data_IF_440326462755
#
_entry.id   IF_440326462755
#
_cell.length_a   1.000
_cell.length_b   1.000
_cell.length_c   1.000
_cell.angle_alpha   90.00
_cell.angle_beta   90.00
_cell.angle_gamma   90.00
#
_symmetry.space_group_name_H-M   'P 1'
#
loop_
_entity.id
_entity.type
_entity.pdbx_description
1 polymer ?
#
# COMPACT_ATOMS: atom_id res chain seq x y z
N UNK A 1 -14.70 -7.21 14.42
CA UNK A 1 -13.78 -6.54 15.01
C UNK A 1 -12.59 -7.12 14.90
N UNK A 2 -11.97 -8.48 15.82
CA UNK A 2 -10.75 -9.33 16.13
C UNK A 2 -9.47 -9.77 15.34
N UNK A 3 -10.72 -10.45 14.09
CA UNK A 3 -9.57 -11.15 12.77
C UNK A 3 -8.81 -10.16 12.95
N UNK A 4 -8.60 -9.16 12.28
CA UNK A 4 -7.15 -8.27 11.50
C UNK A 4 -6.09 -8.05 12.85
N UNK A 5 -6.40 -8.20 13.95
CA UNK A 5 -5.46 -8.29 15.23
C UNK A 5 -4.53 -9.08 15.10
N UNK A 6 -5.71 -10.67 15.57
CA UNK A 6 -5.17 -11.95 15.47
C UNK A 6 -4.06 -12.22 13.96
N UNK A 7 -4.75 -11.83 12.59
CA UNK A 7 -3.67 -12.10 11.86
C UNK A 7 -2.23 -11.23 12.04
N UNK A 8 -1.83 -9.64 12.62
CA UNK A 8 -1.10 -9.16 13.08
C UNK A 8 0.02 -9.44 13.61
N UNK A 9 -0.66 -10.53 14.65
CA UNK A 9 -0.18 -11.34 16.29
C UNK A 9 0.48 -12.34 15.49
N UNK A 10 0.01 -13.25 14.98
CA UNK A 10 -0.02 -14.38 14.31
C UNK A 10 0.86 -14.69 12.87
N UNK A 11 1.02 -13.34 12.10
CA UNK A 11 1.80 -13.34 11.31
C UNK A 11 3.02 -12.50 11.02
N UNK A 12 4.43 -13.03 11.50
CA UNK A 12 5.40 -12.32 11.73
C UNK A 12 5.21 -11.30 10.36
N UNK A 13 5.24 -11.91 8.88
CA UNK A 13 5.27 -10.76 7.62
C UNK A 13 4.30 -9.86 7.78
N UNK A 14 3.00 -9.84 8.19
CA UNK A 14 2.11 -8.73 8.12
C UNK A 14 2.57 -7.61 8.94
N UNK A 15 3.24 -8.11 10.29
CA UNK A 15 3.76 -7.60 11.01
C UNK A 15 4.69 -6.86 10.81
N UNK A 16 5.76 -6.92 10.37
CA UNK A 16 7.02 -6.48 10.03
C UNK A 16 6.58 -5.52 8.99
N UNK A 17 6.14 -6.28 7.64
CA UNK A 17 5.53 -4.90 7.09
C UNK A 17 4.55 -3.85 7.10
N UNK A 18 3.47 -3.85 8.15
CA UNK A 18 2.88 -3.10 8.56
C UNK A 18 3.46 -2.35 9.26
N UNK A 19 4.11 -2.84 10.43
CA UNK A 19 5.14 -1.58 11.20
C UNK A 19 6.28 -0.53 10.37
N UNK A 20 7.07 -1.36 9.09
CA UNK A 20 7.18 -0.56 8.06
C UNK A 20 6.68 0.47 7.14
N UNK A 21 5.72 0.24 6.90
CA UNK A 21 5.11 1.54 6.39
C UNK A 21 4.28 2.22 7.58
N UNK A 22 4.13 1.95 8.87
CA UNK A 22 3.45 2.34 9.86
C UNK A 22 4.75 3.72 10.44
N UNK A 23 5.76 2.65 10.59
CA UNK A 23 6.86 3.75 10.34
C UNK A 23 7.15 4.93 9.61
N UNK A 24 7.31 4.71 8.10
CA UNK A 24 7.59 5.21 7.08
C UNK A 24 6.02 6.59 7.62
N UNK A 25 5.25 6.31 7.33
CA UNK A 25 3.89 7.36 7.91
C UNK A 25 4.17 8.20 8.70
N UNK A 26 4.52 7.72 10.01
CA UNK A 26 4.72 8.29 11.15
C UNK A 26 5.80 9.14 10.76
N UNK A 27 6.96 9.05 10.14
CA UNK A 27 7.71 9.92 9.44
C UNK A 27 7.13 10.82 8.39
N UNK A 28 6.07 11.11 8.15
CA UNK A 28 5.45 12.07 7.24
C UNK A 28 5.19 12.79 7.68
N UNK A 29 4.32 12.28 9.05
CA UNK A 29 3.21 12.85 9.94
C UNK A 29 4.87 13.54 11.10
N UNK A 30 5.32 13.72 11.04
CA UNK A 30 6.27 14.34 11.82
C UNK A 30 7.25 15.11 11.15
N UNK A 31 7.09 15.16 9.69
CA UNK A 31 7.73 15.92 8.91
C UNK A 31 6.46 17.32 8.75
N UNK A 32 5.18 16.82 8.48
CA UNK A 32 3.70 17.88 8.95
C UNK A 32 4.39 19.04 10.11
N UNK A 33 5.38 18.48 11.53
CA UNK A 33 5.83 19.12 12.50
C UNK A 33 6.87 20.27 12.09
N UNK A 34 8.01 19.31 11.44
CA UNK A 34 9.49 19.60 11.44
C UNK A 34 9.60 20.73 10.54
N UNK A 35 8.51 20.49 9.27
CA UNK A 35 8.66 21.79 8.41
C UNK A 35 8.61 23.03 8.93
N UNK A 36 7.17 23.25 9.66
CA UNK A 36 6.90 24.80 10.03
C UNK A 36 7.81 24.70 10.84
N UNK A 37 8.77 23.98 11.78
CA UNK A 37 9.58 24.20 12.86
C UNK A 37 10.97 24.36 12.30
N UNK A 38 11.69 23.93 10.68
CA UNK A 38 12.32 24.46 9.81
C UNK A 38 12.68 26.01 9.20
N UNK A 39 11.38 25.68 8.95
CA UNK A 39 11.19 27.17 8.00
C UNK A 39 10.54 27.99 8.52
N UNK A 40 9.59 28.00 9.08
CA UNK A 40 8.47 29.54 10.04
C UNK A 40 9.99 29.58 11.45
N UNK A 41 10.26 28.81 12.38
CA UNK A 41 10.68 28.70 13.61
C UNK A 41 11.86 29.72 13.36
N UNK A 42 13.13 28.60 12.21
CA UNK A 42 14.66 29.02 12.21
C UNK A 42 14.62 29.68 11.39
N UNK A 43 13.76 29.80 10.01
CA UNK A 43 14.18 30.89 9.02
C UNK A 43 12.99 32.13 8.89
N UNK A 44 12.29 32.16 9.89
CA UNK A 44 11.47 33.70 10.17
C UNK A 44 10.31 33.36 8.80
N UNK A 45 9.97 32.08 8.06
CA UNK A 45 9.24 32.21 7.24
C UNK A 45 7.40 33.02 7.84
N UNK A 46 6.42 33.27 7.01
CA UNK A 46 5.18 33.13 7.13
C UNK A 46 4.59 31.65 7.10
N UNK A 47 3.49 31.52 7.62
CA UNK A 47 3.01 30.29 7.60
C UNK A 47 2.59 29.86 6.38
N UNK A 48 1.90 31.06 5.40
CA UNK A 48 2.20 29.94 4.21
C UNK A 48 2.80 29.95 3.06
N UNK A 49 4.09 30.97 3.34
CA UNK A 49 5.42 29.84 2.80
C UNK A 49 6.06 28.99 3.29
N UNK A 50 5.96 28.74 4.90
CA UNK A 50 6.28 27.47 4.98
C UNK A 50 5.72 26.39 4.83
N UNK A 51 4.28 26.12 4.04
CA UNK A 51 3.14 25.49 3.86
C UNK A 51 3.86 24.92 1.89
N UNK A 52 4.50 26.12 1.37
CA UNK A 52 4.91 25.81 0.24
C UNK A 52 5.87 24.57 0.51
N UNK A 53 6.53 24.41 1.34
CA UNK A 53 7.50 23.30 1.15
C UNK A 53 7.42 21.70 1.11
N UNK A 54 6.07 21.67 1.29
CA UNK A 54 5.63 20.10 1.45
C UNK A 54 5.30 20.13 -0.38
N UNK A 55 5.66 21.03 -0.85
CA UNK A 55 5.70 20.83 -2.96
C UNK A 55 6.57 19.69 -3.29
N UNK A 56 7.83 19.87 -2.55
CA UNK A 56 8.83 18.84 -2.69
C UNK A 56 8.65 17.42 -2.51
N UNK A 57 7.54 17.39 -1.54
CA UNK A 57 6.49 16.17 -1.07
C UNK A 57 5.77 15.36 -1.84
N UNK A 58 4.89 16.44 -2.67
CA UNK A 58 3.85 16.31 -3.42
C UNK A 58 4.85 15.72 -4.98
N UNK A 59 5.92 16.37 -5.30
CA UNK A 59 6.46 16.45 -6.98
C UNK A 59 6.80 14.64 -6.41
N UNK A 60 7.76 14.70 -5.61
CA UNK A 60 7.74 13.03 -4.87
C UNK A 60 7.23 12.26 -5.14
N UNK A 61 5.60 12.40 -4.76
CA UNK A 61 4.42 11.55 -4.78
C UNK A 61 3.81 10.91 -6.17
N UNK A 62 4.36 12.21 -7.24
CA UNK A 62 3.99 12.58 -8.81
C UNK A 62 4.71 11.57 -9.25
N UNK A 63 6.20 11.50 -8.87
CA UNK A 63 7.15 10.81 -9.95
C UNK A 63 7.12 9.42 -9.34
N UNK A 64 6.78 8.91 -7.85
CA UNK A 64 6.02 7.52 -7.81
C UNK A 64 5.09 7.25 -8.51
N UNK A 65 4.09 8.18 -8.63
CA UNK A 65 3.06 7.59 -9.42
C UNK A 65 3.18 7.26 -10.64
N UNK A 66 3.83 8.33 -11.33
CA UNK A 66 4.26 7.97 -12.82
C UNK A 66 5.18 6.51 -13.27
N UNK A 67 5.82 6.17 -11.95
CA UNK A 67 6.48 5.09 -11.86
C UNK A 67 5.80 4.10 -11.81
N UNK A 68 4.71 3.82 -11.42
CA UNK A 68 3.56 2.77 -11.56
C UNK A 68 3.40 1.62 -12.43
N UNK A 69 2.85 2.53 -13.78
CA UNK A 69 3.35 1.62 -14.78
C UNK A 69 4.27 0.58 -15.04
N UNK A 70 5.72 1.04 -14.60
CA UNK A 70 7.25 0.50 -15.02
C UNK A 70 6.91 -0.57 -14.10
N UNK A 71 6.69 -0.22 -12.89
CA UNK A 71 6.49 -1.33 -11.55
C UNK A 71 5.52 -2.52 -12.24
N UNK A 72 4.47 -2.31 -12.43
CA UNK A 72 3.48 -3.51 -13.35
C UNK A 72 4.38 -4.02 -14.50
N UNK A 73 4.84 -3.09 -15.49
CA UNK A 73 5.44 -4.05 -16.33
C UNK A 73 6.75 -5.14 -16.11
N UNK A 74 7.42 -4.24 -14.93
CA UNK A 74 8.45 -5.40 -14.42
C UNK A 74 7.81 -6.70 -13.59
N UNK A 75 6.81 -6.46 -13.11
CA UNK A 75 5.58 -7.92 -12.60
C UNK A 75 5.17 -8.26 -13.44
N UNK A 76 4.57 -7.79 -14.57
CA UNK A 76 4.42 -8.04 -15.92
C UNK A 76 5.48 -9.63 -16.61
N UNK A 77 6.80 -9.01 -16.65
CA UNK A 77 7.73 -9.76 -17.26
C UNK A 77 8.06 -10.62 -16.19
N UNK A 78 8.26 -10.44 -14.80
CA UNK A 78 8.38 -11.72 -13.94
C UNK A 78 6.92 -12.70 -14.34
N UNK A 79 5.69 -12.43 -14.30
CA UNK A 79 4.83 -13.17 -14.82
C UNK A 79 5.29 -14.44 -15.73
N UNK A 80 5.86 -13.77 -16.65
CA UNK A 80 5.74 -13.96 -18.21
C UNK A 80 6.82 -15.20 -18.12
N UNK A 81 7.79 -14.50 -17.37
CA UNK A 81 9.37 -15.97 -16.90
C UNK A 81 8.59 -16.81 -15.93
N UNK A 82 7.49 -16.86 -15.12
CA UNK A 82 7.31 -18.14 -14.69
C UNK A 82 6.68 -18.96 -15.64
N UNK A 83 6.80 -20.31 -14.58
CA UNK A 83 6.34 -21.48 -15.54
C UNK A 83 5.13 -22.38 -15.37
N UNK A 84 4.61 -21.00 -14.60
CA UNK A 84 3.47 -21.29 -14.21
C UNK A 84 2.59 -20.20 -14.54
N UNK A 85 2.86 -19.38 -15.46
CA UNK A 85 1.96 -18.62 -15.56
C UNK A 85 1.11 -17.39 -14.37
N UNK A 86 2.01 -17.66 -13.37
CA UNK A 86 1.93 -16.38 -12.04
C UNK A 86 3.34 -15.95 -11.68
N UNK A 87 3.01 -14.96 -11.31
CA UNK A 87 4.53 -14.45 -10.17
C UNK A 87 4.12 -14.38 -9.32
N UNK A 88 5.42 -14.80 -8.31
CA UNK A 88 6.02 -15.05 -6.91
C UNK A 88 5.57 -13.75 -6.43
N UNK A 89 4.43 -13.74 -5.21
CA UNK A 89 4.23 -12.50 -4.99
C UNK A 89 5.59 -11.28 -4.72
N UNK A 90 6.57 -12.21 -4.41
CA UNK A 90 8.05 -11.55 -4.00
C UNK A 90 8.42 -10.59 -5.21
N UNK A 91 7.86 -10.63 -6.50
CA UNK A 91 8.94 -10.26 -7.39
C UNK A 91 7.77 -8.15 -7.18
N UNK A 92 6.74 -8.15 -6.57
CA UNK A 92 6.55 -7.05 -6.29
C UNK A 92 7.25 -5.92 -5.41
N UNK A 93 8.15 -6.87 -4.84
CA UNK A 93 9.53 -6.14 -3.45
C UNK A 93 10.36 -5.27 -4.56
N UNK A 94 11.12 -5.42 -5.78
CA UNK A 94 12.14 -4.44 -5.73
C UNK A 94 12.05 -3.18 -5.92
N UNK A 95 10.42 -2.59 -6.30
CA UNK A 95 10.22 -1.42 -5.80
C UNK A 95 10.33 -1.19 -4.24
N UNK A 96 9.99 -1.52 -3.53
CA UNK A 96 9.85 -1.50 -1.94
C UNK A 96 11.70 -1.45 -1.69
N UNK A 97 12.58 -2.44 -2.45
CA UNK A 97 13.90 -1.91 -2.00
C UNK A 97 14.28 -0.57 -2.48
N UNK A 98 14.12 -0.08 -3.78
CA UNK A 98 14.51 0.86 -4.00
C UNK A 98 14.03 1.99 -2.96
N UNK A 99 12.54 2.04 -2.85
CA UNK A 99 12.07 2.76 -2.07
C UNK A 99 12.42 2.90 -0.59
N UNK A 100 13.14 2.09 -0.20
CA UNK A 100 13.86 1.51 1.03
C UNK A 100 14.94 2.18 1.15
N UNK A 101 15.68 2.35 0.26
CA UNK A 101 17.24 3.09 0.15
C UNK A 101 16.82 4.21 -0.17
N UNK A 102 15.85 4.91 -0.98
CA UNK A 102 15.48 6.17 -1.24
C UNK A 102 15.23 6.82 0.20
N UNK A 103 14.40 6.55 0.94
CA UNK A 103 13.83 7.31 2.16
C UNK A 103 14.62 7.27 3.02
N UNK A 104 15.81 6.55 3.65
CA UNK A 104 16.53 7.25 4.81
C UNK A 104 17.83 8.00 3.81
N UNK A 105 18.26 7.68 2.67
CA UNK A 105 18.86 9.10 1.87
C UNK A 105 18.47 10.63 1.87
N UNK A 106 17.14 10.19 1.54
CA UNK A 106 16.12 11.85 1.49
C UNK A 106 16.14 12.13 2.85
N UNK A 107 15.65 11.85 4.53
CA UNK A 107 15.80 12.15 5.49
C UNK A 107 17.46 12.18 6.36
N UNK A 108 18.82 11.88 5.55
CA UNK A 108 19.44 12.14 6.00
C UNK A 108 19.58 13.33 4.91
N UNK A 109 19.54 13.55 3.69
CA UNK A 109 20.01 14.98 3.03
C UNK A 109 18.76 15.89 4.01
N UNK A 110 17.63 16.04 4.43
CA UNK A 110 16.64 16.70 4.98
C UNK A 110 17.52 17.51 5.89
N UNK A 111 18.13 16.45 7.12
CA UNK A 111 18.72 16.70 8.34
C UNK A 111 19.50 17.29 8.04
N UNK A 112 20.71 17.05 7.50
CA UNK A 112 22.00 18.06 7.27
C UNK A 112 21.84 19.31 6.64
N UNK A 113 20.82 19.94 5.68
CA UNK A 113 20.33 20.99 5.12
C UNK A 113 19.61 21.62 5.51
N UNK A 114 18.65 21.39 6.99
CA UNK A 114 17.65 22.09 7.62
C UNK A 114 18.55 22.81 8.49
N UNK A 115 19.67 23.46 8.45
CA UNK A 115 20.59 24.63 8.96
C UNK A 115 20.04 25.79 8.00
N UNK A 116 19.89 26.81 8.64
CA UNK A 116 20.41 28.27 8.37
C UNK A 116 20.84 28.56 7.12
N UNK A 117 22.16 28.26 7.28
CA UNK A 117 23.39 28.22 5.95
C UNK A 117 23.58 27.92 4.71
N UNK A 118 22.20 26.95 4.80
CA UNK A 118 22.06 26.60 3.63
C UNK A 118 20.63 27.35 3.13
N UNK A 119 20.60 27.23 1.22
CA UNK A 119 19.76 27.57 0.70
C UNK A 119 18.54 26.84 0.68
N UNK A 120 17.17 27.44 0.97
CA UNK A 120 16.05 27.00 1.62
C UNK A 120 15.43 25.70 0.37
N UNK A 121 15.83 26.01 -0.97
CA UNK A 121 15.43 25.00 -1.66
C UNK A 121 15.86 23.42 -1.43
N UNK A 122 16.98 23.66 -0.65
CA UNK A 122 17.61 22.24 -0.67
C UNK A 122 17.21 21.14 0.38
N UNK A 123 16.54 21.52 1.14
CA UNK A 123 15.98 20.99 2.34
C UNK A 123 14.19 20.61 1.53
N UNK A 124 13.86 21.39 0.60
CA UNK A 124 12.66 21.50 -0.39
C UNK A 124 12.90 20.02 -1.00
N UNK A 125 13.66 19.86 -1.74
CA UNK A 125 14.35 19.25 -2.75
C UNK A 125 14.52 17.64 -2.24
N UNK A 126 14.92 17.81 -1.14
CA UNK A 126 14.98 16.47 -0.07
C UNK A 126 14.08 15.62 0.43
N UNK A 127 12.91 16.13 -0.24
CA UNK A 127 11.09 16.22 -0.18
C UNK A 127 10.55 14.88 -1.26
N UNK A 128 11.28 15.55 -2.17
CA UNK A 128 11.21 14.65 -3.68
C UNK A 128 11.64 13.25 -3.27
N UNK A 129 12.81 12.51 -3.11
CA UNK A 129 13.14 11.32 -3.02
C UNK A 129 12.01 10.64 -1.94
N UNK A 130 12.39 11.38 -0.61
CA UNK A 130 11.20 10.94 0.15
C UNK A 130 9.91 10.65 -0.41
N UNK A 131 8.63 11.38 -1.11
CA UNK A 131 7.74 10.94 -0.99
C UNK A 131 7.56 10.45 -2.15
N UNK A 132 8.82 10.06 -3.38
CA UNK A 132 8.49 9.04 -3.87
C UNK A 132 9.17 7.77 -3.67
N UNK A 133 10.22 7.35 -2.70
CA UNK A 133 10.25 6.61 -1.86
C UNK A 133 9.08 5.64 -0.83
N UNK A 134 8.75 6.98 -0.22
CA UNK A 134 6.96 6.42 0.39
C UNK A 134 6.14 5.82 -0.40
N UNK A 135 6.02 6.19 -1.65
CA UNK A 135 4.56 5.56 -2.41
C UNK A 135 5.42 4.43 -3.39
N UNK A 136 6.49 4.05 -3.95
CA UNK A 136 7.04 2.72 -4.21
C UNK A 136 7.17 1.76 -2.73
N UNK A 137 7.04 2.01 -1.92
CA UNK A 137 7.10 1.21 -0.63
C UNK A 137 5.55 0.95 -0.47
N UNK A 138 4.92 1.79 -0.21
CA UNK A 138 3.32 1.57 0.05
C UNK A 138 2.59 1.24 -1.27
N UNK A 139 2.99 1.23 -2.40
CA UNK A 139 2.36 0.28 -3.40
C UNK A 139 2.48 -0.56 -3.21
N UNK A 140 3.68 -1.25 -3.38
CA UNK A 140 4.52 -2.30 -3.00
C UNK A 140 4.29 -3.36 -2.16
N UNK A 141 4.03 -3.15 -0.92
CA UNK A 141 3.67 -3.77 -0.05
C UNK A 141 2.04 -3.96 0.62
N UNK A 142 1.17 -2.81 -0.03
CA UNK A 142 -0.53 -3.07 -0.61
C UNK A 142 -0.52 -4.45 -1.23
N UNK A 143 -0.13 -4.09 -2.61
CA UNK A 143 0.38 -5.38 -3.40
C UNK A 143 1.04 -6.69 -2.84
N UNK A 144 1.91 -6.85 -2.36
CA UNK A 144 2.23 -7.90 -1.61
C UNK A 144 1.41 -8.38 -0.70
N UNK A 145 0.57 -7.79 0.25
CA UNK A 145 -0.37 -8.10 1.44
C UNK A 145 -1.50 -8.80 0.66
N UNK A 146 -2.31 -8.24 -0.37
CA UNK A 146 -3.25 -8.58 -1.41
C UNK A 146 -2.99 -9.84 -1.85
N UNK A 147 -1.59 -9.97 -2.43
CA UNK A 147 -1.16 -11.09 -3.60
C UNK A 147 -0.55 -12.48 -2.83
N UNK A 148 -0.47 -12.40 -1.64
CA UNK A 148 -0.15 -13.11 -0.29
C UNK A 148 -0.97 -13.69 0.68
N UNK A 149 -2.07 -12.90 0.85
CA UNK A 149 -3.07 -13.63 1.51
C UNK A 149 -4.61 -13.22 1.23
N UNK A 150 -4.80 -13.67 -0.38
CA UNK A 150 -5.99 -13.24 -1.17
C UNK A 150 -7.57 -13.27 -0.53
N UNK A 151 -7.61 -14.38 0.06
CA UNK A 151 -8.60 -14.76 1.80
C UNK A 151 -9.40 -13.75 2.66
N UNK A 152 -7.88 -13.08 2.88
CA UNK A 152 -8.04 -12.85 4.34
C UNK A 152 -7.11 -11.18 3.95
N UNK A 153 -6.85 -10.72 2.85
CA UNK A 153 -6.77 -9.71 2.35
C UNK A 153 -6.81 -8.04 2.99
N UNK A 154 -7.65 -7.91 2.62
CA UNK A 154 -9.45 -6.78 3.29
C UNK A 154 -8.42 -6.95 5.24
N UNK A 155 -9.15 -8.02 5.52
CA UNK A 155 -8.02 -8.01 7.67
C UNK A 155 -7.08 -7.93 7.55
N UNK A 156 -6.25 -8.11 6.43
CA UNK A 156 -4.43 -7.82 6.78
C UNK A 156 -4.44 -6.26 6.15
N UNK A 157 -5.09 -5.84 5.33
CA UNK A 157 -4.92 -4.11 4.85
C UNK A 157 -5.51 -3.42 5.79
N UNK A 158 -6.69 -4.05 6.60
CA UNK A 158 -7.45 -3.36 7.70
C UNK A 158 -5.90 -3.11 8.56
N UNK A 159 -5.63 -4.17 9.21
CA UNK A 159 -4.72 -4.48 10.50
C UNK A 159 -3.31 -3.34 10.16
N UNK A 160 -2.75 -3.12 8.89
CA UNK A 160 -2.06 -2.39 8.31
C UNK A 160 -1.99 -0.96 8.37
N UNK A 161 -3.44 -0.53 8.71
CA UNK A 161 -3.74 0.52 8.12
C UNK A 161 -4.42 1.28 9.72
N UNK A 162 -4.79 0.41 10.82
CA UNK A 162 -4.92 0.70 11.59
C UNK A 162 -3.46 0.90 12.85
N UNK A 163 -2.23 -0.05 12.17
CA UNK A 163 -1.25 0.43 12.88
C UNK A 163 -0.65 1.76 12.41
N UNK A 164 -0.65 1.33 11.12
CA UNK A 164 -0.32 2.65 9.91
C UNK A 164 -1.04 4.42 10.54
N UNK A 165 -2.05 4.44 10.92
CA UNK A 165 -2.86 5.57 11.42
C UNK A 165 -2.45 5.78 13.00
N UNK A 166 -2.22 4.37 14.06
CA UNK A 166 -1.82 4.82 15.17
C UNK A 166 -0.32 5.65 15.34
N UNK A 167 0.50 4.98 14.44
CA UNK A 167 2.09 5.84 14.46
C UNK A 167 1.97 7.29 14.14
N UNK A 168 1.02 7.42 13.10
CA UNK A 168 0.43 9.05 12.42
C UNK A 168 0.17 9.35 13.06
N UNK A 169 -0.63 9.16 14.58
CA UNK A 169 -0.94 9.75 15.35
C UNK A 169 -0.08 10.26 17.00
N UNK A 170 0.67 9.25 16.87
CA UNK A 170 1.73 8.91 18.21
C UNK A 170 3.22 9.70 17.91
N UNK A 171 3.58 10.11 16.43
CA UNK A 171 4.60 10.79 15.90
C UNK A 171 4.49 12.58 15.86
N UNK A 172 3.63 13.11 15.97
CA UNK A 172 3.53 14.14 16.06
C UNK A 172 3.50 14.96 17.51
N UNK A 173 3.03 13.59 18.19
CA UNK A 173 2.58 13.67 19.94
C UNK A 173 4.03 14.13 20.49
N UNK A 174 5.34 13.75 20.01
CA UNK A 174 6.60 13.93 20.56
C UNK A 174 7.34 14.87 19.93
N UNK A 175 6.99 14.83 18.75
CA UNK A 175 7.62 15.67 17.51
C UNK A 175 8.31 16.72 18.05
N UNK A 176 7.60 18.10 18.77
CA UNK A 176 7.68 19.31 19.02
C UNK A 176 9.15 19.31 20.22
N UNK A 177 8.08 18.78 21.22
CA UNK A 177 9.88 18.18 22.43
C UNK A 177 11.17 17.23 22.16
N UNK A 178 10.40 16.53 20.97
CA UNK A 178 12.18 15.85 19.87
C UNK A 178 12.60 17.00 19.15
N UNK A 179 12.03 18.11 18.60
CA UNK A 179 12.89 19.11 17.94
C UNK A 179 13.42 20.56 18.67
N UNK A 180 12.98 20.40 20.10
CA UNK A 180 13.25 21.46 20.71
C UNK A 180 14.66 20.82 21.70
N UNK A 181 14.61 19.64 22.05
CA UNK A 181 15.78 19.18 22.90
C UNK A 181 17.04 18.74 22.23
N UNK A 182 16.60 17.88 20.63
CA UNK A 182 17.97 17.56 19.93
C UNK A 182 18.22 18.54 19.06
N UNK A 183 17.16 19.43 18.48
CA UNK A 183 17.68 20.57 17.79
C UNK A 183 17.53 19.69 16.35
N UNK A 184 16.89 20.81 14.69
CA UNK A 184 16.50 20.36 13.64
C UNK A 184 17.18 18.94 13.55
N UNK A 185 18.54 19.45 13.35
CA UNK A 185 19.48 18.41 12.61
C UNK A 185 19.43 17.16 13.05
N UNK A 186 20.19 16.96 14.45
CA UNK A 186 20.06 15.62 15.26
C UNK A 186 18.30 15.07 15.05
N UNK A 187 17.60 15.62 15.78
CA UNK A 187 16.04 15.09 15.89
C UNK A 187 15.28 14.79 13.65
N UNK A 188 16.07 15.03 12.73
CA UNK A 188 15.77 14.89 11.84
C UNK A 188 16.78 13.24 11.45
N UNK A 189 18.43 13.34 12.35
CA UNK A 189 18.57 12.29 11.81
C UNK A 189 18.22 10.99 12.46
N UNK A 190 17.71 10.68 13.86
CA UNK A 190 17.22 10.05 14.86
C UNK A 190 16.10 9.07 13.78
N UNK A 191 15.17 9.84 13.19
CA UNK A 191 14.53 9.69 12.33
C UNK A 191 14.79 8.83 10.76
N UNK A 192 16.02 9.36 10.36
CA UNK A 192 17.05 8.78 9.50
C UNK A 192 17.42 7.30 9.55
N UNK A 193 17.71 7.92 10.88
CA UNK A 193 18.24 6.07 11.75
C UNK A 193 17.37 5.36 11.60
N UNK A 194 16.25 5.46 12.24
CA UNK A 194 15.18 4.64 12.32
C UNK A 194 14.27 4.23 11.00
N UNK A 195 14.60 4.75 9.66
CA UNK A 195 13.96 4.88 8.24
C UNK A 195 15.21 3.51 8.00
N UNK A 196 16.57 3.77 8.22
CA UNK A 196 17.63 3.23 7.92
C UNK A 196 17.38 1.40 8.51
N UNK A 197 17.49 1.57 10.14
CA UNK A 197 17.32 0.23 10.25
C UNK A 197 16.07 -0.27 9.94
N UNK A 198 15.18 -0.01 9.17
CA UNK A 198 14.18 -0.58 8.17
C UNK A 198 14.22 -1.09 7.29
N UNK A 199 15.26 -0.04 6.18
CA UNK A 199 15.93 -0.27 5.26
C UNK A 199 16.05 -1.88 4.73
N UNK A 200 16.93 -2.70 5.43
CA UNK A 200 16.87 -4.00 4.91
C UNK A 200 15.69 -4.67 4.93
N UNK A 201 14.60 -4.62 5.25
CA UNK A 201 13.60 -5.52 5.75
C UNK A 201 13.08 -5.99 4.12
N UNK A 202 12.90 -5.34 3.50
CA UNK A 202 12.53 -5.26 1.95
C UNK A 202 13.40 -6.67 1.31
N UNK A 203 14.82 -6.02 1.55
CA UNK A 203 15.82 -6.97 0.71
C UNK A 203 15.80 -8.52 1.53
N UNK A 204 15.83 -8.18 2.92
CA UNK A 204 15.07 -9.80 3.70
C UNK A 204 14.08 -10.06 3.14
N UNK A 205 12.82 -9.72 3.31
CA UNK A 205 11.58 -10.22 2.53
C UNK A 205 12.24 -10.66 0.91
N UNK A 206 12.55 -10.01 -0.04
CA UNK A 206 13.09 -10.83 -1.36
C UNK A 206 13.85 -11.89 -1.39
N UNK A 207 14.80 -12.12 -0.41
CA UNK A 207 14.91 -13.76 -0.39
C UNK A 207 14.98 -14.73 0.58
N UNK A 208 14.21 -14.35 1.75
CA UNK A 208 13.54 -15.42 2.55
C UNK A 208 12.14 -15.30 2.53
N UNK A 209 11.29 -14.67 1.76
CA UNK A 209 9.73 -14.30 2.02
C UNK A 209 9.09 -15.83 1.72
N UNK A 210 9.17 -16.59 0.47
CA UNK A 210 8.99 -17.88 0.33
C UNK A 210 9.30 -18.89 1.33
N UNK A 211 10.78 -18.57 2.18
CA UNK A 211 10.57 -19.69 3.69
C UNK A 211 9.95 -19.45 4.86
N UNK A 212 9.56 -17.86 4.86
CA UNK A 212 8.84 -17.34 5.89
C UNK A 212 6.94 -17.61 5.39
N UNK A 213 6.39 -17.88 4.24
CA UNK A 213 5.52 -18.21 3.82
C UNK A 213 5.19 -19.44 3.91
N UNK A 214 6.01 -20.43 3.58
CA UNK A 214 6.40 -21.82 4.04
C UNK A 214 6.14 -22.36 5.36
N UNK A 215 6.25 -21.35 6.68
CA UNK A 215 6.03 -21.64 7.92
C UNK A 215 4.55 -20.58 8.20
N UNK A 216 4.16 -20.04 7.42
CA UNK A 216 2.36 -19.70 8.06
C UNK A 216 1.49 -20.56 7.89
N UNK A 217 1.01 -20.09 8.34
CA UNK A 217 -0.17 -20.86 8.88
C UNK A 217 -1.28 -20.78 8.04
N UNK A 218 -1.97 -19.44 7.47
CA UNK A 218 -2.65 -18.72 7.10
C UNK A 218 -2.01 -18.34 4.91
N UNK A 219 -0.89 -18.70 4.99
CA UNK A 219 -1.15 -18.82 3.37
C UNK A 219 -1.44 -19.73 3.06
N UNK A 220 -2.70 -19.98 1.85
CA UNK A 220 -2.96 -20.96 1.45
C UNK A 220 -1.97 -21.75 0.33
N UNK A 221 -1.20 -22.91 0.68
CA UNK A 221 -0.44 -23.83 0.46
C UNK A 221 -1.49 -24.88 -0.64
N UNK A 222 -2.04 -24.59 -1.29
CA UNK A 222 -2.97 -25.23 -2.12
C UNK A 222 -2.09 -25.31 -3.73
N UNK A 223 -1.98 -26.50 -4.22
CA UNK A 223 -1.56 -26.66 -5.78
C UNK A 223 -2.50 -26.46 -6.26
N UNK A 224 -2.45 -25.42 -7.59
CA UNK A 224 -3.83 -25.00 -8.48
C UNK A 224 -4.67 -26.42 -8.58
N UNK A 225 -5.62 -25.97 -8.48
CA UNK A 225 -6.91 -26.83 -9.02
C UNK A 225 -6.50 -26.71 -10.67
N UNK A 226 -6.43 -27.76 -11.19
CA UNK A 226 -6.08 -27.48 -12.81
C UNK A 226 -7.35 -26.76 -13.65
N UNK A 227 -6.54 -25.98 -14.75
CA UNK A 227 -7.31 -24.94 -15.04
C UNK A 227 -8.58 -25.72 -15.58
N UNK A 228 -9.54 -25.25 -15.23
CA UNK A 228 -10.58 -25.65 -15.94
C UNK A 228 -11.36 -25.55 -17.81
N UNK A 229 -11.54 -26.94 -18.36
CA UNK A 229 -11.71 -26.79 -19.47
C UNK A 229 -12.48 -25.62 -19.78
N UNK A 230 -12.08 -24.74 -21.36
CA UNK A 230 -12.74 -23.91 -21.57
C UNK A 230 -13.47 -24.75 -22.58
N UNK A 231 -14.80 -23.93 -22.02
CA UNK A 231 -16.16 -24.66 -23.09
C UNK A 231 -16.83 -26.22 -22.98
N UNK A 232 -17.63 -26.49 -22.60
CA UNK A 232 -19.14 -27.07 -23.61
C UNK A 232 -20.38 -27.61 -22.93
N UNK A 233 -21.61 -26.55 -22.70
CA UNK A 233 -22.92 -27.28 -23.17
C UNK A 233 -23.81 -28.39 -21.97
N UNK A 234 -24.59 -28.10 -22.43
CA UNK A 234 -26.07 -28.41 -21.51
C UNK A 234 -26.21 -28.61 -20.02
N UNK A 235 -27.78 -27.42 -19.48
CA UNK A 235 -28.64 -28.19 -18.98
C UNK A 235 -28.64 -29.93 -18.81
N UNK A 236 -29.45 -29.99 -17.75
CA UNK A 236 -30.70 -29.60 -16.94
C UNK A 236 -30.49 -30.07 -15.72
N UNK A 237 -31.36 -29.78 -14.94
CA UNK A 237 -33.05 -29.43 -14.61
C UNK A 237 -33.49 -28.32 -13.45
N UNK A 238 -34.98 -28.09 -13.19
CA UNK A 238 -35.73 -27.94 -12.26
C UNK A 238 -36.13 -29.14 -11.44
N UNK A 239 -36.44 -28.79 -10.42
CA UNK A 239 -37.11 -27.98 -9.76
C UNK A 239 -37.75 -28.04 -7.89
N UNK A 240 -38.22 -27.08 -7.42
CA UNK A 240 -39.72 -27.23 -6.28
C UNK A 240 -38.77 -27.34 -4.91
N UNK A 241 -38.46 -26.17 -4.04
CA UNK A 241 -39.25 -25.75 -3.01
C UNK A 241 -39.38 -27.09 -1.65
N UNK A 242 -39.07 -25.71 -0.85
CA UNK A 242 -39.18 -25.68 0.90
C UNK A 242 -39.66 -27.17 1.55
N UNK A 243 -39.50 -27.50 2.62
CA UNK A 243 -40.15 -25.71 3.78
C UNK A 243 -39.48 -26.37 5.11
N UNK A 244 -38.89 -25.99 6.28
CA UNK A 244 -39.74 -25.84 7.62
C UNK A 244 -37.66 -25.49 8.48
N UNK A 245 -37.74 -24.67 9.86
CA UNK A 245 -37.20 -24.94 10.53
C UNK A 245 -36.16 -23.81 10.52
N UNK A 246 -36.06 -22.57 10.46
CA UNK A 246 -35.19 -21.54 11.70
C UNK A 246 -34.97 -21.90 12.93
N UNK A 247 -33.89 -21.59 14.02
CA UNK A 247 -32.95 -20.35 13.70
C UNK A 247 -31.76 -20.61 14.25
N UNK A 248 -30.45 -19.81 14.10
CA UNK A 248 -29.31 -19.00 14.92
C UNK A 248 -28.23 -18.36 14.13
N UNK A 249 -27.98 -17.61 14.48
CA UNK A 249 -27.19 -16.41 14.77
C UNK A 249 -25.75 -16.44 13.51
N UNK A 250 -25.29 -15.36 13.48
CA UNK A 250 -24.06 -15.13 12.43
C UNK A 250 -24.03 -14.87 10.91
N UNK A 251 -23.49 -13.63 10.67
CA UNK A 251 -23.36 -13.17 9.11
C UNK A 251 -24.15 -12.55 7.99
N UNK A 252 -24.99 -11.42 8.45
CA UNK A 252 -25.07 -10.39 6.89
C UNK A 252 -24.67 -9.40 7.29
N UNK A 253 -23.80 -9.00 6.23
CA UNK A 253 -23.38 -8.01 5.46
C UNK A 253 -22.69 -7.88 4.52
N UNK A 254 -23.25 -8.12 3.34
CA UNK A 254 -23.05 -8.37 2.25
C UNK A 254 -22.05 -7.00 1.78
N UNK A 255 -21.39 -6.72 0.79
CA UNK A 255 -20.33 -5.96 0.06
C UNK A 255 -21.52 -5.71 -1.08
N UNK A 256 -21.42 -4.13 -1.01
CA UNK A 256 -22.44 -3.70 -2.07
C UNK A 256 -21.47 -3.60 -3.78
N UNK A 257 -20.78 -5.12 -3.89
CA UNK A 257 -20.08 -5.25 -5.10
C UNK A 257 -20.95 -5.96 -5.87
N UNK A 258 -21.66 -6.28 -5.75
CA UNK A 258 -22.20 -7.26 -6.83
C UNK A 258 -23.65 -6.40 -7.27
N UNK A 259 -24.08 -5.75 -7.11
CA UNK A 259 -25.55 -4.42 -7.50
C UNK A 259 -24.70 -3.92 -9.03
N UNK A 260 -23.25 -3.30 -9.01
CA UNK A 260 -22.63 -2.68 -9.70
C UNK A 260 -22.46 -3.44 -10.80
N UNK A 261 -22.26 -5.04 -10.68
CA UNK A 261 -21.87 -5.88 -12.13
C UNK A 261 -23.06 -6.12 -13.07
N UNK A 262 -24.47 -6.30 -12.41
CA UNK A 262 -25.43 -6.42 -12.94
C UNK A 262 -26.27 -5.80 -13.14
N UNK A 263 -25.87 -4.23 -13.15
CA UNK A 263 -26.13 -3.15 -14.16
C UNK A 263 -25.97 -2.86 -15.05
N UNK A 264 -24.29 -3.39 -15.69
CA UNK A 264 -23.29 -3.32 -16.28
C UNK A 264 -23.83 -4.37 -17.18
N UNK A 265 -24.02 -5.46 -16.75
CA UNK A 265 -24.34 -7.04 -17.78
C UNK A 265 -26.06 -6.80 -18.41
N UNK A 266 -26.76 -5.68 -17.27
CA UNK A 266 -28.33 -5.91 -18.11
C UNK A 266 -28.21 -4.53 -18.94
N UNK A 267 -27.15 -3.61 -18.76
CA UNK A 267 -27.27 -2.61 -19.49
C UNK A 267 -26.59 -2.94 -20.93
N UNK A 268 -25.55 -3.78 -21.16
CA UNK A 268 -24.76 -4.46 -22.11
C UNK A 268 -26.11 -5.55 -22.77
N UNK A 269 -27.13 -6.06 -22.23
CA UNK A 269 -28.26 -7.05 -23.01
C UNK A 269 -29.22 -6.22 -23.56
N UNK A 270 -29.26 -4.70 -22.97
CA UNK A 270 -30.39 -3.87 -23.42
C UNK A 270 -29.81 -3.09 -24.63
N UNK A 271 -28.84 -2.78 -24.81
CA UNK A 271 -27.35 -2.24 -26.13
C UNK A 271 -27.51 -3.61 -27.00
N UNK A 272 -27.53 -4.82 -26.78
CA UNK A 272 -27.78 -5.70 -27.89
C UNK A 272 -29.38 -5.83 -28.50
N UNK A 273 -29.95 -5.98 -27.11
CA UNK A 273 -31.51 -6.13 -28.11
C UNK A 273 -31.93 -4.66 -28.28
N UNK A 274 -31.66 -3.66 -28.19
CA UNK A 274 -31.91 -2.54 -29.04
C UNK A 274 -31.35 -2.63 -30.23
N UNK A 275 -29.98 -2.42 -30.41
CA UNK A 275 -29.34 -3.45 -32.07
C UNK A 275 -29.95 -3.73 -32.43
N UNK A 276 -31.32 -5.75 -31.99
CA UNK A 276 -31.16 -6.53 -32.69
C UNK A 276 -32.26 -5.90 -33.62
N UNK A 277 -33.54 -4.97 -33.10
CA UNK A 277 -35.09 -4.49 -33.22
C UNK A 277 -34.33 -3.40 -34.16
N UNK A 278 -33.65 -2.74 -34.27
CA UNK A 278 -32.92 -1.85 -35.38
C UNK A 278 -32.61 -2.23 -36.92
N UNK A 279 -31.97 -3.46 -36.44
CA UNK A 279 -32.06 -4.46 -37.83
C UNK A 279 -32.76 -4.83 -38.35
N UNK A 280 -34.26 -5.32 -37.83
CA UNK A 280 -35.15 -5.75 -38.54
C UNK A 280 -36.66 -4.96 -38.87
N UNK A 281 -36.18 -3.79 -39.39
CA UNK A 281 -36.84 -2.65 -39.70
C UNK A 281 -36.76 -1.83 -40.94
N UNK A 282 -35.79 -2.44 -41.66
CA UNK A 282 -35.02 -2.34 -43.27
C UNK A 282 -35.01 -3.70 -43.89
N UNK A 283 -36.27 -4.23 -44.12
CA UNK A 283 -36.67 -4.72 -45.26
C UNK A 283 -38.08 -4.90 -45.50
#
# INVERSE_FOLDING_TARGET
MTRPFVLLFKEPIVLCLSMYTAIVYGTLYLFFTAFPIVFQTTRGWSSGVGGLAFLGVGLGMLIGTALAPVNNKIYLRATRKSPTGRAPPEARLPMAMLGGALLPSAIFWFAFTSTPSVHWIVPILAGVPFGCGMLLVFSSIINYLIDCYLMYAASALAANTVLRSLLGAVFPLFSTYMYQNLGNAWASALVAFLSLACAPMPFLFYRYGAKIRARSKFSPNMPPAPPAPVAATASTSTENASKVAQPDSDSALEPEYAADAGLEEEQARQAELAKRKAGDQIV
#
